data_IF_391776380486
#
_entry.id   IF_391776380486
#
_cell.length_a   1.000
_cell.length_b   1.000
_cell.length_c   1.000
_cell.angle_alpha   90.00
_cell.angle_beta   90.00
_cell.angle_gamma   90.00
#
_symmetry.space_group_name_H-M   'P 1'
#
loop_
_entity.id
_entity.type
_entity.pdbx_description
1 polymer ?
#
# COMPACT_ATOMS: atom_id res chain seq x y z
N UNK A 1 25.37 -10.12 13.70
CA UNK A 1 24.17 -9.37 12.51
C UNK A 1 23.57 -10.70 11.81
N UNK A 2 24.33 -11.15 10.69
CA UNK A 2 23.37 -12.71 10.07
C UNK A 2 23.25 -13.54 10.62
N UNK A 3 23.74 -13.50 12.27
CA UNK A 3 23.47 -15.34 12.34
C UNK A 3 21.75 -15.25 13.12
N UNK A 4 21.12 -14.55 13.20
CA UNK A 4 19.67 -14.93 13.38
C UNK A 4 18.65 -14.88 12.03
N UNK A 5 19.76 -14.97 10.80
CA UNK A 5 18.62 -15.13 9.58
C UNK A 5 18.23 -16.67 10.22
N UNK A 6 16.66 -16.37 9.07
CA UNK A 6 16.05 -17.33 9.74
C UNK A 6 15.01 -17.93 7.74
N UNK A 7 15.53 -18.60 7.51
CA UNK A 7 14.63 -18.38 6.33
C UNK A 7 13.23 -19.08 5.93
N UNK A 8 12.82 -20.06 6.51
CA UNK A 8 11.65 -19.29 6.99
C UNK A 8 10.82 -18.49 7.39
N UNK A 9 11.33 -17.71 8.32
CA UNK A 9 10.87 -16.38 8.78
C UNK A 9 10.40 -15.45 7.92
N UNK A 10 12.10 -15.01 6.93
CA UNK A 10 11.95 -14.38 5.76
C UNK A 10 11.19 -14.53 4.96
N UNK A 11 10.53 -16.35 4.61
CA UNK A 11 9.77 -16.97 3.40
C UNK A 11 8.43 -16.08 4.15
N UNK A 12 7.86 -16.65 5.41
CA UNK A 12 6.73 -16.08 5.97
C UNK A 12 6.56 -14.63 5.76
N UNK A 13 7.28 -13.88 6.22
CA UNK A 13 7.22 -12.49 5.68
C UNK A 13 7.06 -11.94 4.42
N UNK A 14 7.71 -12.48 3.70
CA UNK A 14 7.80 -12.75 2.24
C UNK A 14 6.56 -12.67 1.75
N UNK A 15 6.06 -13.73 2.14
CA UNK A 15 4.11 -14.30 1.77
C UNK A 15 3.22 -13.13 2.46
N UNK A 16 3.45 -12.98 3.79
CA UNK A 16 2.24 -12.24 4.03
C UNK A 16 2.54 -10.35 3.82
N UNK A 17 3.63 -10.23 3.38
CA UNK A 17 4.21 -8.76 2.63
C UNK A 17 3.81 -8.65 1.17
N UNK A 18 3.95 -9.48 0.54
CA UNK A 18 3.71 -9.98 -0.87
C UNK A 18 2.06 -9.90 -1.02
N UNK A 19 1.08 -10.67 -0.06
CA UNK A 19 -0.27 -10.87 -0.24
C UNK A 19 -0.85 -9.16 0.23
N UNK A 20 -0.39 -8.83 1.61
CA UNK A 20 -0.85 -6.94 1.73
C UNK A 20 -0.32 -5.87 0.79
N UNK A 21 0.90 -6.12 0.30
CA UNK A 21 1.21 -4.84 -0.73
C UNK A 21 0.39 -4.84 -1.99
N UNK A 22 -0.07 -6.46 -2.15
CA UNK A 22 -1.12 -6.16 -3.56
C UNK A 22 -1.30 -5.49 -4.77
N UNK A 23 0.43 -5.60 -5.40
CA UNK A 23 0.93 -4.97 -6.40
C UNK A 23 0.49 -5.10 -7.60
N UNK A 24 -0.32 -6.04 -7.65
CA UNK A 24 -1.04 -7.41 -8.88
C UNK A 24 -2.35 -6.41 -8.64
N UNK A 25 -3.19 -6.44 -7.51
CA UNK A 25 -4.58 -5.86 -7.46
C UNK A 25 -4.63 -4.40 -8.22
N UNK A 26 -3.14 -3.75 -7.71
CA UNK A 26 -3.30 -2.56 -7.84
C UNK A 26 -2.63 -1.91 -9.44
N UNK A 27 -2.65 -2.66 -10.52
CA UNK A 27 -2.21 -2.71 -12.13
C UNK A 27 -3.11 -1.57 -12.58
N UNK A 28 -4.52 -2.06 -11.97
CA UNK A 28 -5.87 -1.14 -12.95
C UNK A 28 -5.55 0.63 -12.54
N UNK A 29 -5.00 0.84 -11.07
CA UNK A 29 -4.64 1.98 -10.40
C UNK A 29 -3.74 2.86 -10.98
N UNK A 30 -2.98 1.99 -10.88
CA UNK A 30 -1.34 2.32 -11.60
C UNK A 30 -1.44 3.01 -13.58
N UNK A 31 -2.39 1.84 -14.26
CA UNK A 31 -3.16 2.48 -15.28
C UNK A 31 -3.54 3.94 -15.52
N UNK A 32 -4.91 3.86 -14.41
CA UNK A 32 -5.73 4.99 -14.71
C UNK A 32 -4.48 6.04 -14.03
N UNK A 33 -3.88 6.03 -13.33
CA UNK A 33 -2.58 7.00 -13.32
C UNK A 33 -2.18 7.80 -14.12
N UNK A 34 -1.65 6.77 -15.11
CA UNK A 34 -1.06 6.99 -16.55
C UNK A 34 -2.07 7.51 -17.27
N UNK A 35 -3.20 7.16 -17.70
CA UNK A 35 -4.09 7.73 -18.59
C UNK A 35 -4.10 8.83 -17.80
N UNK A 36 -4.36 9.87 -17.19
CA UNK A 36 -4.58 10.79 -16.46
C UNK A 36 -3.23 11.90 -16.90
N UNK A 37 -2.18 11.65 -17.43
CA UNK A 37 -1.50 12.35 -17.80
C UNK A 37 -0.35 12.20 -16.81
N UNK A 38 -0.60 11.47 -15.67
CA UNK A 38 0.34 11.08 -14.41
C UNK A 38 1.36 10.50 -14.90
N UNK A 39 2.43 10.84 -14.84
CA UNK A 39 4.43 10.10 -15.03
C UNK A 39 4.30 9.03 -13.71
N UNK A 40 4.29 8.01 -14.20
CA UNK A 40 4.61 6.78 -13.02
C UNK A 40 5.82 6.17 -13.35
N UNK A 41 6.55 6.54 -12.67
CA UNK A 41 8.32 5.49 -13.24
C UNK A 41 8.34 5.08 -12.09
N UNK A 42 8.39 3.45 -12.72
CA UNK A 42 8.10 2.41 -11.87
C UNK A 42 9.38 2.29 -10.48
N UNK A 43 10.44 3.10 -10.96
CA UNK A 43 12.15 2.99 -10.52
C UNK A 43 11.62 4.20 -8.69
N UNK A 44 11.20 5.17 -9.49
CA UNK A 44 10.72 6.36 -8.29
C UNK A 44 9.50 5.87 -7.63
N UNK A 45 8.50 5.35 -7.98
CA UNK A 45 7.30 4.71 -7.11
C UNK A 45 8.05 3.65 -6.21
N UNK A 46 8.54 2.66 -7.03
CA UNK A 46 8.63 1.60 -5.66
C UNK A 46 10.04 2.27 -4.44
N UNK A 47 10.88 3.10 -5.49
CA UNK A 47 12.49 3.81 -4.38
C UNK A 47 12.03 4.48 -3.17
N UNK A 48 10.39 5.04 -3.34
CA UNK A 48 9.90 6.27 -2.47
C UNK A 48 9.16 5.07 -1.65
N UNK A 49 8.72 4.33 -2.06
CA UNK A 49 7.30 3.26 -1.52
C UNK A 49 8.78 2.56 -0.75
N UNK A 50 9.64 2.06 -1.13
CA UNK A 50 10.33 1.13 -0.21
C UNK A 50 11.18 1.81 1.19
N UNK A 51 11.59 3.14 0.55
CA UNK A 51 12.05 4.49 1.70
C UNK A 51 10.94 4.87 3.05
N UNK A 52 9.91 5.03 2.47
CA UNK A 52 8.60 4.61 3.08
C UNK A 52 8.44 3.31 4.53
N UNK A 53 8.60 2.61 3.71
CA UNK A 53 7.94 1.33 4.56
C UNK A 53 9.30 0.90 5.30
N UNK A 54 10.57 1.14 4.95
CA UNK A 54 11.94 1.16 5.54
C UNK A 54 12.20 2.09 6.82
N UNK A 55 11.55 3.31 6.78
CA UNK A 55 11.17 4.39 7.39
C UNK A 55 10.23 4.35 8.71
N UNK A 56 8.98 3.98 8.16
CA UNK A 56 8.32 3.44 8.77
C UNK A 56 8.23 2.15 9.91
N UNK A 57 9.12 0.63 9.35
CA UNK A 57 9.52 -0.24 9.96
C UNK A 57 10.19 0.04 10.99
N UNK A 58 11.23 1.00 10.77
CA UNK A 58 12.07 1.60 12.52
C UNK A 58 11.88 2.28 13.26
N UNK A 59 10.78 3.44 12.36
CA UNK A 59 10.50 4.54 13.38
C UNK A 59 8.68 4.06 13.65
N UNK A 60 7.95 3.65 12.98
CA UNK A 60 6.15 3.27 13.42
C UNK A 60 6.01 3.73 14.76
N UNK A 61 6.88 2.87 15.27
CA UNK A 61 6.12 2.70 16.90
C UNK A 61 6.25 3.73 17.78
N UNK A 62 7.17 4.42 17.08
CA UNK A 62 7.70 5.50 17.68
C UNK A 62 6.98 7.21 17.53
N UNK A 63 6.62 7.02 16.13
CA UNK A 63 5.97 8.09 15.50
C UNK A 63 4.55 7.87 16.00
N UNK A 64 3.89 6.23 16.31
CA UNK A 64 3.23 6.14 16.53
C UNK A 64 2.47 6.72 18.16
N UNK A 65 3.64 6.47 18.68
CA UNK A 65 3.53 6.65 20.53
C UNK A 65 3.45 8.00 20.64
N UNK A 66 4.24 9.02 19.81
CA UNK A 66 4.65 10.32 19.98
C UNK A 66 3.49 11.07 19.90
N UNK A 67 2.63 10.56 18.52
CA UNK A 67 1.23 11.42 18.55
C UNK A 67 -0.28 10.82 19.01
N UNK A 68 0.46 9.62 19.96
CA UNK A 68 -0.99 9.12 20.77
C UNK A 68 -1.66 8.19 19.99
N UNK A 69 -1.18 7.54 19.12
CA UNK A 69 -2.20 6.86 17.94
C UNK A 69 -1.98 5.85 17.85
N UNK A 70 -3.18 5.06 18.27
CA UNK A 70 -3.28 3.42 18.00
C UNK A 70 -2.89 2.61 16.54
N UNK A 71 -1.91 1.38 16.60
CA UNK A 71 -1.91 1.10 14.62
C UNK A 71 -3.46 0.87 14.33
N UNK A 72 -4.43 0.24 15.10
CA UNK A 72 -6.05 0.25 14.64
C UNK A 72 -6.21 1.79 14.00
N UNK A 73 -6.52 3.01 14.98
CA UNK A 73 -6.66 4.32 14.43
C UNK A 73 -5.37 4.70 13.36
N UNK A 74 -4.56 4.44 13.09
CA UNK A 74 -3.91 4.50 12.04
C UNK A 74 -4.22 3.57 10.75
N UNK A 75 -4.62 2.14 11.07
CA UNK A 75 -5.41 1.73 10.04
C UNK A 75 -6.20 1.59 9.22
N UNK A 76 -7.56 2.69 10.09
CA UNK A 76 -8.66 3.30 10.10
C UNK A 76 -8.99 4.49 9.03
N UNK A 77 -7.91 5.48 9.29
CA UNK A 77 -7.10 6.27 8.35
C UNK A 77 -6.84 6.58 6.75
N UNK A 78 -5.98 5.34 6.82
CA UNK A 78 -5.62 4.29 5.65
C UNK A 78 -6.41 3.81 5.00
N UNK A 79 -8.19 3.02 5.45
CA UNK A 79 -9.04 2.66 5.14
C UNK A 79 -10.07 3.51 4.52
N UNK A 80 -10.06 5.05 5.27
CA UNK A 80 -10.88 6.04 4.77
C UNK A 80 -9.98 6.50 3.46
N UNK A 81 -8.31 6.56 2.88
CA UNK A 81 -7.82 6.91 1.80
C UNK A 81 -8.14 6.37 1.08
N UNK A 82 -7.92 5.04 1.00
CA UNK A 82 -8.33 3.62 0.47
C UNK A 82 -9.83 4.20 -0.07
N UNK A 83 -11.19 4.49 0.51
CA UNK A 83 -12.38 4.55 0.37
C UNK A 83 -12.18 5.60 -0.60
N UNK A 84 -11.81 6.80 -0.51
CA UNK A 84 -12.02 7.83 -1.44
C UNK A 84 -10.83 7.37 -2.76
N UNK A 85 -9.99 6.98 -2.69
CA UNK A 85 -9.61 6.15 -3.92
C UNK A 85 -10.11 5.67 -4.86
N UNK A 86 -10.99 4.53 -3.94
CA UNK A 86 -12.25 3.70 -4.51
C UNK A 86 -13.04 4.45 -5.40
N UNK A 87 -13.99 5.49 -4.39
CA UNK A 87 -14.75 6.49 -4.86
C UNK A 87 -14.53 7.19 -6.19
N UNK A 88 -13.04 7.67 -6.31
CA UNK A 88 -12.47 8.19 -7.37
C UNK A 88 -12.35 7.48 -8.70
N UNK A 89 -12.35 6.43 -8.47
CA UNK A 89 -11.97 5.28 -10.10
C UNK A 89 -13.96 5.30 -9.95
N UNK A 90 -14.40 5.00 -9.16
CA UNK A 90 -15.87 4.53 -9.65
C UNK A 90 -16.68 5.58 -10.32
N UNK A 91 -16.91 6.77 -9.84
CA UNK A 91 -17.46 8.13 -9.55
C UNK A 91 -16.65 8.88 -10.83
N UNK A 92 -15.96 8.64 -11.43
CA UNK A 92 -14.83 9.88 -12.18
C UNK A 92 -14.31 10.70 -11.83
N UNK A 93 -14.25 11.28 -10.12
CA UNK A 93 -14.07 12.03 -9.91
C UNK A 93 -12.49 12.85 -9.83
N UNK A 94 -12.25 13.49 -9.34
CA UNK A 94 -11.06 14.23 -8.73
C UNK A 94 -10.94 14.33 -7.28
N UNK A 95 -10.56 13.29 -6.38
CA UNK A 95 -10.32 13.94 -5.04
C UNK A 95 -9.35 14.58 -4.85
N UNK A 96 -8.28 13.70 -4.68
CA UNK A 96 -6.01 13.75 -4.81
C UNK A 96 -6.16 14.71 -5.23
N UNK A 97 -6.25 15.94 -5.05
CA UNK A 97 -5.49 16.91 -6.43
C UNK A 97 -4.01 17.40 -6.66
N UNK A 98 -3.71 17.37 -7.58
CA UNK A 98 -2.17 17.19 -7.64
C UNK A 98 -1.33 18.62 -7.67
N UNK A 99 -1.53 19.75 -6.68
CA UNK A 99 -0.93 21.04 -7.03
C UNK A 99 0.48 21.26 -6.62
N UNK A 100 1.06 19.56 -6.22
CA UNK A 100 2.23 20.34 -5.79
C UNK A 100 3.41 20.08 -6.57
N UNK A 101 4.55 20.62 -6.49
CA UNK A 101 5.76 20.47 -7.62
C UNK A 101 6.00 19.31 -8.30
N UNK A 102 5.63 19.92 -9.49
CA UNK A 102 5.25 19.14 -10.88
C UNK A 102 6.14 17.89 -11.00
N UNK A 103 6.86 17.38 -10.55
CA UNK A 103 7.91 15.84 -10.87
C UNK A 103 7.54 14.70 -9.49
N UNK A 104 7.09 15.06 -8.54
CA UNK A 104 6.67 14.29 -7.20
C UNK A 104 5.53 13.89 -6.91
N UNK A 105 4.54 14.95 -7.14
CA UNK A 105 3.01 14.87 -6.28
C UNK A 105 2.15 13.67 -7.42
N UNK A 106 2.34 13.48 -8.46
CA UNK A 106 2.23 12.10 -8.90
C UNK A 106 2.01 10.84 -8.34
N UNK A 107 3.32 10.54 -7.55
CA UNK A 107 3.53 9.66 -6.84
C UNK A 107 2.55 9.13 -5.57
N UNK A 108 1.61 10.47 -5.47
CA UNK A 108 1.41 10.59 -3.36
C UNK A 108 0.15 9.32 -3.30
N UNK A 109 -0.56 9.35 -4.24
CA UNK A 109 -1.90 8.10 -4.30
C UNK A 109 -0.96 6.98 -4.30
N UNK A 110 -0.28 6.78 -5.11
CA UNK A 110 0.58 5.35 -5.75
C UNK A 110 1.59 5.00 -4.38
N UNK A 111 2.25 5.57 -4.00
CA UNK A 111 3.09 5.52 -3.31
C UNK A 111 2.48 5.56 -1.80
N UNK A 112 1.70 6.47 -1.39
CA UNK A 112 0.84 6.84 -0.18
C UNK A 112 -0.58 6.81 -0.57
N UNK A 113 -1.45 6.34 -0.34
CA UNK A 113 -1.34 4.98 0.68
C UNK A 113 -2.14 3.78 0.34
N UNK A 114 -1.46 3.29 -1.55
CA UNK A 114 -1.63 1.99 -1.82
C UNK A 114 -0.54 1.13 -1.73
N UNK A 115 0.87 1.32 -2.14
CA UNK A 115 1.76 0.64 -1.64
C UNK A 115 2.57 0.65 -0.38
N UNK A 116 2.92 1.63 0.08
CA UNK A 116 3.08 2.17 1.82
C UNK A 116 2.03 2.63 2.12
N UNK A 117 0.70 1.36 2.31
CA UNK A 117 -0.23 1.81 2.95
C UNK A 117 -0.43 1.21 4.30
N UNK A 118 -1.79 1.44 4.84
CA UNK A 118 -1.87 1.14 6.63
C UNK A 118 -1.77 -0.62 6.96
N UNK A 119 -2.28 -1.07 5.68
CA UNK A 119 -2.27 -2.23 5.77
C UNK A 119 -0.82 -2.69 5.79
N UNK A 120 -0.14 -2.62 4.54
CA UNK A 120 1.82 -2.75 4.88
C UNK A 120 2.20 -2.90 5.99
N UNK A 121 2.10 -1.04 6.68
CA UNK A 121 2.59 -0.52 7.90
C UNK A 121 2.08 -1.27 8.95
N UNK A 122 1.30 -1.36 9.31
CA UNK A 122 0.71 -2.09 10.58
C UNK A 122 1.51 -3.91 10.28
N UNK A 123 1.24 -4.75 9.20
CA UNK A 123 2.08 -6.01 8.77
C UNK A 123 3.43 -5.70 9.27
N UNK A 124 4.36 -4.56 8.68
CA UNK A 124 5.39 -4.85 8.90
C UNK A 124 5.72 -4.68 10.80
N UNK A 125 4.69 -4.24 11.00
CA UNK A 125 5.04 -3.97 12.70
C UNK A 125 4.17 -5.59 13.19
N UNK A 126 3.64 -5.67 13.35
CA UNK A 126 3.08 -7.22 13.51
C UNK A 126 4.38 -8.35 13.48
N UNK A 127 4.77 -8.38 12.41
CA UNK A 127 6.05 -9.14 11.69
C UNK A 127 6.93 -9.11 12.72
N UNK A 128 7.50 -7.53 12.91
CA UNK A 128 8.72 -7.31 13.91
C UNK A 128 8.64 -7.58 14.84
N UNK A 129 7.02 -8.05 15.63
CA UNK A 129 7.16 -8.66 16.94
C UNK A 129 6.96 -10.12 17.10
N UNK A 130 7.39 -10.77 15.91
CA UNK A 130 7.53 -12.27 15.85
C UNK A 130 8.86 -12.81 14.82
N UNK A 131 9.70 -12.07 13.86
CA UNK A 131 10.61 -12.58 13.66
C UNK A 131 11.45 -11.71 13.50
N UNK A 132 12.90 -11.95 12.95
CA UNK A 132 14.11 -10.98 13.39
C UNK A 132 14.30 -9.97 12.03
N UNK A 133 14.50 -9.12 12.59
CA UNK A 133 14.36 -7.73 11.47
C UNK A 133 15.02 -7.74 10.07
N UNK A 134 16.08 -8.42 10.23
CA UNK A 134 17.35 -8.94 8.88
C UNK A 134 16.13 -9.46 7.84
N UNK A 135 15.56 -10.59 8.61
CA UNK A 135 14.58 -11.54 7.38
C UNK A 135 13.15 -10.84 6.84
N UNK A 136 12.82 -9.90 7.93
CA UNK A 136 11.70 -8.62 7.13
C UNK A 136 12.05 -7.84 6.41
N UNK A 137 13.02 -7.19 6.19
CA UNK A 137 13.96 -6.63 5.74
C UNK A 137 14.62 -7.09 4.34
N UNK A 138 14.63 -8.47 4.53
CA UNK A 138 14.76 -8.85 2.75
C UNK A 138 14.06 -9.38 2.41
N UNK A 139 12.64 -9.85 3.01
CA UNK A 139 11.05 -10.09 2.28
C UNK A 139 10.76 -8.82 1.82
N UNK A 140 11.11 -7.81 2.40
CA UNK A 140 10.58 -6.30 2.01
C UNK A 140 11.43 -6.10 0.63
N UNK A 141 12.58 -6.13 0.46
CA UNK A 141 13.81 -6.06 -0.37
C UNK A 141 13.05 -6.49 -2.16
N UNK A 142 12.61 -8.19 -1.27
CA UNK A 142 12.43 -9.00 -2.16
C UNK A 142 10.93 -8.55 -3.01
N UNK A 143 10.02 -8.40 -2.19
CA UNK A 143 9.04 -7.86 -2.50
C UNK A 143 8.75 -6.54 -3.46
N UNK A 144 9.37 -5.46 -3.02
CA UNK A 144 10.08 -4.12 -3.50
C UNK A 144 10.44 -4.33 -5.06
N UNK A 145 11.41 -5.28 -5.34
CA UNK A 145 11.74 -6.12 -6.88
C UNK A 145 10.51 -6.26 -7.61
N UNK A 146 9.94 -7.42 -6.70
CA UNK A 146 8.63 -7.73 -7.36
C UNK A 146 7.71 -6.36 -8.08
N UNK A 147 7.13 -5.30 -6.92
CA UNK A 147 6.64 -4.69 -7.29
C UNK A 147 7.22 -3.60 -8.32
N UNK A 148 8.41 -3.77 -8.61
CA UNK A 148 9.15 -2.41 -9.57
C UNK A 148 8.87 -3.67 -10.91
N UNK A 149 8.85 -4.84 -11.05
CA UNK A 149 8.36 -5.65 -12.37
C UNK A 149 7.34 -5.52 -12.69
N UNK A 150 5.97 -5.29 -12.00
CA UNK A 150 5.03 -5.15 -12.37
C UNK A 150 4.51 -3.92 -12.65
N UNK A 151 4.93 -2.64 -12.02
CA UNK A 151 4.86 -1.31 -11.91
C UNK A 151 5.44 -1.10 -13.64
N UNK A 152 6.44 -1.76 -14.21
CA UNK A 152 7.30 -1.73 -15.23
C UNK A 152 6.25 -2.82 -16.25
N UNK A 153 5.81 -3.71 -15.81
CA UNK A 153 5.03 -4.18 -17.42
C UNK A 153 3.60 -3.63 -17.39
N UNK A 154 3.17 -2.51 -16.43
CA UNK A 154 1.72 -2.13 -16.57
C UNK A 154 1.82 -1.27 -17.47
N UNK A 155 2.73 -1.15 -18.66
CA UNK A 155 2.74 -0.61 -19.86
C UNK A 155 2.28 -1.68 -21.11
N UNK A 156 2.84 -2.75 -20.87
CA UNK A 156 2.26 -4.27 -21.57
C UNK A 156 0.51 -4.10 -21.13
N UNK A 157 0.58 -4.14 -20.48
CA UNK A 157 -1.21 -4.51 -19.72
C UNK A 157 -2.07 -3.30 -20.45
N UNK A 158 -1.53 -2.17 -20.62
CA UNK A 158 -2.39 -1.03 -21.11
C UNK A 158 -2.63 -1.12 -22.92
N UNK A 159 -1.62 -1.63 -23.49
CA UNK A 159 -1.05 -1.90 -24.55
C UNK A 159 -2.45 -3.22 -25.29
N UNK A 160 -2.46 -4.11 -24.31
CA UNK A 160 -3.42 -4.85 -25.05
C UNK A 160 -4.75 -5.24 -24.37
N UNK A 161 -4.89 -3.66 -23.20
CA UNK A 161 -6.38 -4.02 -22.81
C UNK A 161 -6.92 -2.44 -23.97
N UNK A 162 -5.99 -1.76 -24.17
CA UNK A 162 -6.47 -0.66 -24.48
C UNK A 162 -7.66 0.14 -23.94
N UNK A 163 -8.04 1.41 -24.33
CA UNK A 163 -8.84 2.60 -23.52
C UNK A 163 -10.02 2.06 -23.08
N UNK A 164 -11.04 1.62 -23.94
CA UNK A 164 -12.14 0.52 -23.02
C UNK A 164 -11.95 -0.42 -22.33
N UNK A 165 -11.18 -1.21 -22.28
CA UNK A 165 -10.85 -2.33 -21.32
C UNK A 165 -10.08 -2.03 -20.04
N UNK A 166 -9.30 -0.87 -19.83
CA UNK A 166 -9.11 -0.09 -18.56
C UNK A 166 -10.10 0.22 -18.14
N UNK A 167 -11.02 1.45 -18.87
CA UNK A 167 -12.08 2.00 -18.03
C UNK A 167 -12.88 0.77 -17.33
N UNK A 168 -13.10 -0.25 -18.30
CA UNK A 168 -14.35 -1.17 -17.43
C UNK A 168 -13.50 -1.51 -16.10
N UNK A 169 -12.26 -2.44 -16.46
CA UNK A 169 -11.54 -2.82 -15.24
C UNK A 169 -11.00 -1.88 -14.09
N UNK A 170 -10.80 -0.42 -14.26
CA UNK A 170 -10.84 0.46 -13.56
C UNK A 170 -12.22 0.64 -13.03
N UNK A 171 -13.64 0.40 -13.32
CA UNK A 171 -14.52 0.67 -12.68
C UNK A 171 -14.76 -0.92 -11.46
N UNK A 172 -14.72 -1.75 -12.36
CA UNK A 172 -14.29 -3.02 -11.78
C UNK A 172 -13.51 -2.83 -10.52
N UNK A 173 -12.41 -2.72 -10.27
CA UNK A 173 -11.34 -2.43 -9.37
C UNK A 173 -11.44 -1.63 -8.30
N UNK A 174 -12.25 -0.13 -8.88
CA UNK A 174 -12.64 0.52 -8.01
C UNK A 174 -13.55 -0.10 -7.06
N UNK A 175 -14.60 -0.98 -7.49
CA UNK A 175 -15.87 -1.63 -6.53
C UNK A 175 -14.99 -2.97 -5.46
N UNK A 176 -13.87 -3.52 -6.03
CA UNK A 176 -13.05 -4.47 -5.35
C UNK A 176 -12.03 -3.66 -3.83
N UNK A 177 -11.64 -2.13 -4.52
CA UNK A 177 -11.78 -1.07 -3.30
C UNK A 177 -11.79 -0.79 -2.02
N UNK A 178 -13.35 -0.60 -2.56
CA UNK A 178 -14.08 0.26 -1.97
C UNK A 178 -14.75 -1.31 -0.89
N UNK A 179 -14.24 -2.38 -1.32
CA UNK A 179 -14.89 -3.64 -0.42
C UNK A 179 -13.75 -4.53 0.35
N UNK A 180 -12.52 -3.80 -0.13
CA UNK A 180 -10.99 -3.64 0.72
C UNK A 180 -11.07 -2.38 2.07
N UNK A 181 -11.78 -1.53 1.68
CA UNK A 181 -11.43 -0.40 2.61
C UNK A 181 -12.58 -0.99 3.83
N UNK A 182 -13.81 -0.75 3.18
CA UNK A 182 -14.82 -1.66 4.26
C UNK A 182 -14.71 -2.26 5.36
N UNK A 183 -13.77 -3.56 5.02
CA UNK A 183 -13.12 -4.76 5.38
C UNK A 183 -11.91 -4.54 6.27
N UNK A 184 -11.71 -3.26 5.94
CA UNK A 184 -10.25 -2.96 6.66
C UNK A 184 -10.83 -2.19 7.76
N UNK A 185 -11.49 -1.24 7.47
CA UNK A 185 -12.51 -0.22 8.35
C UNK A 185 -13.09 -1.23 9.52
N UNK A 186 -14.34 -1.98 9.12
CA UNK A 186 -14.33 -3.12 10.20
C UNK A 186 -13.65 -3.74 11.04
N UNK A 187 -12.48 -4.29 10.63
CA UNK A 187 -11.60 -5.18 11.32
C UNK A 187 -10.99 -4.32 12.11
N UNK A 188 -10.63 -3.04 12.07
CA UNK A 188 -9.98 -2.15 13.07
C UNK A 188 -10.56 -1.21 13.70
N UNK A 189 -12.22 -0.85 13.23
CA UNK A 189 -12.98 -0.38 14.49
C UNK A 189 -13.95 -1.26 15.65
N UNK A 190 -13.42 -2.68 15.46
CA UNK A 190 -13.92 -3.48 16.24
C UNK A 190 -13.05 -3.75 17.47
N UNK A 191 -11.89 -3.89 16.58
CA UNK A 191 -10.49 -3.45 17.92
C UNK A 191 -10.29 -2.37 18.70
N UNK A 192 -11.26 -1.36 18.22
CA UNK A 192 -10.94 0.02 19.10
C UNK A 192 -12.41 0.09 19.72
N UNK A 193 -13.34 -0.75 19.56
CA UNK A 193 -14.21 -0.45 20.49
C UNK A 193 -14.36 -1.73 21.74
N UNK A 194 -13.51 -2.42 21.58
CA UNK A 194 -13.29 -3.30 22.51
C UNK A 194 -12.16 -2.80 23.11
N UNK A 195 -11.49 -2.19 22.98
CA UNK A 195 -10.68 -1.70 23.26
C UNK A 195 -11.04 -0.65 24.68
N UNK A 196 -12.35 0.40 24.19
CA UNK A 196 -12.45 0.81 24.99
C UNK A 196 -13.61 0.34 25.94
N UNK A 197 -14.32 -0.66 25.88
CA UNK A 197 -15.00 -1.60 26.85
C UNK A 197 -14.48 -2.22 27.62
N UNK A 198 -13.31 -2.74 27.58
CA UNK A 198 -12.16 -3.36 28.71
C UNK A 198 -11.22 -2.23 29.42
N UNK A 199 -11.85 -0.86 29.36
CA UNK A 199 -11.29 0.19 30.40
C UNK A 199 -12.17 0.30 30.93
#
# INVERSE_FOLDING_TARGET
MFSEFNFQQMISAFIVLFAVIDIIGSIPIIINLKEKGKEVNALKATVISFILMIGFFYAGDFLLKLFHVDIESFAVAGAFVIFLLSLEMILDIEIFKNNGPIKEATLVPLVFPLLAGAGSFTTLLSLRAEYANINIVVALILNMLWVYFVVRMTKQVEHLLGKGGIYIIRKFFGIILLAISVRLFTANITLLIEALHNQ
#
